data_IF_228899768131
#
_entry.id   IF_228899768131
#
_cell.length_a   1.000
_cell.length_b   1.000
_cell.length_c   1.000
_cell.angle_alpha   90.00
_cell.angle_beta   90.00
_cell.angle_gamma   90.00
#
_symmetry.space_group_name_H-M   'P 1'
#
loop_
_entity.id
_entity.type
_entity.pdbx_description
1 polymer ?
#
# COMPACT_ATOMS: atom_id res chain seq x y z
N UNK A 1 -22.17 3.80 8.81
CA UNK A 1 -21.73 4.54 8.13
C UNK A 1 -21.52 3.85 6.51
N UNK A 2 -21.67 4.58 5.90
CA UNK A 2 -21.48 4.01 4.06
C UNK A 2 -20.49 4.26 3.77
N UNK A 3 -19.90 2.95 3.85
CA UNK A 3 -18.22 2.98 2.59
C UNK A 3 -18.45 2.19 1.69
N UNK A 4 -17.27 2.37 0.58
CA UNK A 4 -16.92 1.79 -0.43
C UNK A 4 -16.28 0.71 -0.36
N UNK A 5 -16.47 -0.39 -0.78
CA UNK A 5 -15.72 -1.55 -0.84
C UNK A 5 -15.73 -2.41 -2.24
N UNK A 6 -14.49 -3.05 -2.85
CA UNK A 6 -14.91 -3.47 -3.87
C UNK A 6 -15.55 -2.71 -4.75
N UNK A 7 -16.27 -1.34 -4.78
CA UNK A 7 -16.84 -0.81 -6.03
C UNK A 7 -17.97 -1.03 -5.41
N UNK A 8 -18.94 -1.79 -4.19
CA UNK A 8 -20.27 -1.69 -3.99
C UNK A 8 -20.31 -0.99 -2.60
N UNK A 9 -21.25 0.12 -2.61
CA UNK A 9 -21.52 0.49 -0.97
C UNK A 9 -22.23 -0.32 0.03
N UNK A 10 -21.46 -0.23 1.04
CA UNK A 10 -21.54 -1.38 2.70
C UNK A 10 -22.22 0.11 3.17
N UNK A 11 -23.54 -0.21 4.06
CA UNK A 11 -23.45 0.18 5.28
C UNK A 11 -22.64 -0.39 6.90
N UNK A 12 -21.37 0.09 7.08
CA UNK A 12 -20.65 -0.20 8.07
C UNK A 12 -20.93 0.35 9.68
N UNK A 13 -21.13 -0.55 10.42
CA UNK A 13 -20.99 0.50 11.82
C UNK A 13 -20.05 -0.84 12.95
N UNK A 14 -19.42 -0.05 13.64
CA UNK A 14 -18.22 -0.63 14.34
C UNK A 14 -19.07 -1.73 15.28
N UNK A 15 -20.36 -1.64 15.59
CA UNK A 15 -20.91 -3.17 15.87
C UNK A 15 -20.76 -4.52 15.32
N UNK A 16 -20.92 -4.07 13.48
CA UNK A 16 -21.16 -4.88 12.79
C UNK A 16 -19.90 -5.25 12.65
N UNK A 17 -19.11 -4.90 12.99
CA UNK A 17 -17.25 -5.16 12.88
C UNK A 17 -17.08 -6.05 14.01
N UNK A 18 -17.37 -5.83 15.24
CA UNK A 18 -17.19 -6.45 16.28
C UNK A 18 -17.86 -7.73 16.52
N UNK A 19 -19.35 -8.04 15.86
CA UNK A 19 -19.77 -8.95 15.94
C UNK A 19 -19.66 -9.95 14.36
N UNK A 20 -19.14 -9.42 13.68
CA UNK A 20 -18.14 -10.37 12.24
C UNK A 20 -17.42 -10.93 13.06
N UNK A 21 -16.21 -10.78 13.50
CA UNK A 21 -14.84 -10.95 14.16
C UNK A 21 -15.19 -11.76 15.71
N UNK A 22 -16.70 -12.01 15.99
CA UNK A 22 -16.72 -12.64 17.67
C UNK A 22 -16.80 -14.23 16.41
N UNK A 23 -15.40 -14.68 17.05
CA UNK A 23 -15.21 -16.05 17.31
C UNK A 23 -14.36 -16.49 16.01
N UNK A 24 -13.94 -15.33 15.24
CA UNK A 24 -13.00 -15.56 14.43
C UNK A 24 -11.73 -15.49 15.11
N UNK A 25 -10.87 -16.71 14.55
CA UNK A 25 -9.24 -16.70 15.02
C UNK A 25 -8.17 -16.06 14.06
N UNK A 26 -7.75 -15.12 14.98
CA UNK A 26 -6.49 -14.28 14.69
C UNK A 26 -5.84 -15.03 13.05
N UNK A 27 -5.24 -14.46 12.00
CA UNK A 27 -4.18 -15.20 11.58
C UNK A 27 -2.96 -14.47 11.31
N UNK A 28 -2.12 -15.40 11.05
CA UNK A 28 -0.62 -14.69 11.27
C UNK A 28 -1.19 -13.30 10.41
N UNK A 29 -0.38 -12.41 10.73
CA UNK A 29 -0.39 -10.95 10.13
C UNK A 29 1.05 -10.72 9.43
N UNK A 30 0.83 -10.76 8.30
CA UNK A 30 1.72 -10.66 7.55
C UNK A 30 2.30 -9.48 6.52
N UNK A 31 1.14 -8.41 6.77
CA UNK A 31 0.97 -6.86 6.22
C UNK A 31 0.29 -5.65 7.20
N UNK A 32 -0.73 -5.15 6.53
CA UNK A 32 -1.48 -4.57 7.44
C UNK A 32 -2.52 -5.38 8.33
N UNK A 33 -2.77 -4.44 9.71
CA UNK A 33 -3.81 -4.82 10.35
C UNK A 33 -4.28 -3.91 11.31
N UNK A 34 -5.52 -4.42 11.80
CA UNK A 34 -6.38 -3.80 12.49
C UNK A 34 -6.34 -4.13 13.99
N UNK A 35 -6.72 -3.45 14.97
CA UNK A 35 -7.12 -3.93 16.49
C UNK A 35 -8.81 -4.10 16.27
N UNK A 36 -9.01 -4.60 16.51
CA UNK A 36 -10.71 -4.94 17.16
C UNK A 36 -10.66 -5.93 18.61
N UNK A 37 -11.37 -5.16 19.01
CA UNK A 37 -11.47 -5.46 20.58
C UNK A 37 -10.26 -5.38 21.38
N UNK A 38 -9.53 -6.35 21.83
CA UNK A 38 -7.98 -6.57 22.39
C UNK A 38 -7.11 -7.62 21.72
N UNK A 39 -7.27 -7.75 20.18
CA UNK A 39 -6.74 -8.31 19.64
C UNK A 39 -6.44 -7.65 17.86
N UNK A 40 -5.37 -8.41 17.35
CA UNK A 40 -4.75 -7.82 15.96
C UNK A 40 -5.54 -8.98 15.46
N UNK A 41 -5.80 -8.31 14.10
CA UNK A 41 -6.95 -8.62 12.75
C UNK A 41 -5.37 -8.21 11.70
N UNK A 42 -5.89 -9.26 10.68
CA UNK A 42 -4.88 -8.84 9.18
C UNK A 42 -6.54 -8.12 8.77
N UNK A 43 -6.19 -6.66 8.06
CA UNK A 43 -7.37 -6.18 7.82
C UNK A 43 -8.12 -6.83 6.47
N UNK A 44 -7.09 -7.90 5.77
CA UNK A 44 -8.12 -8.81 4.35
C UNK A 44 -8.78 -9.46 5.05
N UNK A 45 -8.07 -10.54 6.33
CA UNK A 45 -9.52 -11.12 7.02
C UNK A 45 -10.34 -9.92 7.52
N UNK A 46 -10.50 -9.16 8.38
CA UNK A 46 -11.57 -8.66 8.68
C UNK A 46 -12.54 -8.10 7.48
N UNK A 47 -11.71 -7.55 5.71
CA UNK A 47 -13.09 -7.04 5.24
C UNK A 47 -13.33 -8.71 4.53
N UNK A 48 -12.81 -9.53 4.17
CA UNK A 48 -13.82 -11.08 4.41
C UNK A 48 -15.04 -11.26 4.95
N UNK A 49 -14.70 -11.05 6.43
CA UNK A 49 -15.50 -11.13 7.10
C UNK A 49 -17.01 -10.67 7.37
N UNK A 50 -16.68 -8.67 6.56
CA UNK A 50 -17.67 -8.18 7.03
C UNK A 50 -18.31 -8.28 5.84
N UNK A 51 -17.55 -8.27 4.70
CA UNK A 51 -18.39 -8.03 3.26
C UNK A 51 -18.60 -9.93 2.60
N UNK A 52 -18.23 -10.26 3.01
CA UNK A 52 -18.36 -11.59 2.49
C UNK A 52 -17.56 -12.04 1.06
N UNK A 53 -16.63 -11.07 0.69
CA UNK A 53 -15.97 -11.11 -0.51
C UNK A 53 -14.95 -11.51 -0.29
N UNK A 54 -14.45 -12.16 -1.70
CA UNK A 54 -12.79 -12.71 -1.56
C UNK A 54 -11.60 -11.68 -1.64
N UNK A 55 -10.83 -11.97 -0.71
CA UNK A 55 -9.69 -11.19 -0.74
C UNK A 55 -9.28 -10.76 -1.41
N UNK A 56 -9.47 -11.15 -3.07
CA UNK A 56 -9.01 -10.67 -4.53
C UNK A 56 -9.85 -9.49 -5.00
N UNK A 57 -10.54 -9.04 -4.53
CA UNK A 57 -11.70 -8.20 -4.70
C UNK A 57 -11.57 -7.04 -4.72
N UNK A 58 -10.83 -6.65 -3.36
CA UNK A 58 -10.31 -5.54 -2.10
C UNK A 58 -9.21 -5.29 -2.08
N UNK A 59 -8.38 -4.30 -2.60
CA UNK A 59 -7.31 -3.84 -1.40
C UNK A 59 -7.01 -4.11 0.12
N UNK A 60 -5.87 -4.02 0.93
CA UNK A 60 -5.83 -4.29 2.46
C UNK A 60 -5.93 -2.47 2.50
N UNK A 61 -5.35 -1.18 1.80
CA UNK A 61 -5.70 -0.29 1.91
C UNK A 61 -7.07 0.76 2.13
N UNK A 62 -7.77 0.11 0.84
CA UNK A 62 -9.62 0.57 1.20
C UNK A 62 -10.20 0.01 2.16
N UNK A 63 -9.90 -1.18 2.55
CA UNK A 63 -10.57 -1.60 3.78
C UNK A 63 -9.73 -0.67 5.08
N UNK A 64 -8.63 -0.52 5.14
CA UNK A 64 -7.77 0.13 6.19
C UNK A 64 -8.58 1.58 6.39
N UNK A 65 -8.87 2.01 5.29
CA UNK A 65 -9.50 3.62 5.14
C UNK A 65 -11.02 3.78 5.31
N UNK A 66 -11.37 2.09 5.48
CA UNK A 66 -13.17 2.26 5.58
C UNK A 66 -12.80 2.18 7.53
N UNK A 67 -12.01 1.17 7.76
CA UNK A 67 -11.80 0.82 8.77
C UNK A 67 -11.41 1.69 10.09
N UNK A 68 -10.59 2.76 9.32
CA UNK A 68 -10.57 3.90 10.20
C UNK A 68 -11.10 5.00 10.31
N UNK A 69 -11.88 5.31 9.10
CA UNK A 69 -13.31 5.97 9.35
C UNK A 69 -14.32 5.86 10.26
N UNK A 70 -14.23 4.34 10.38
CA UNK A 70 -14.98 4.17 11.62
C UNK A 70 -14.78 4.04 12.67
N UNK A 71 -13.56 4.50 12.99
CA UNK A 71 -12.68 4.68 14.22
C UNK A 71 -11.92 4.00 15.09
N UNK A 72 -11.70 2.59 13.53
CA UNK A 72 -10.62 1.67 13.91
C UNK A 72 -9.17 2.02 14.42
N UNK A 73 -8.38 1.48 15.01
CA UNK A 73 -6.90 1.57 15.17
C UNK A 73 -6.55 0.56 14.24
N UNK A 74 -6.03 0.89 12.72
CA UNK A 74 -4.64 0.40 11.83
C UNK A 74 -3.65 0.78 11.44
N UNK A 75 -2.94 -0.75 11.94
CA UNK A 75 -1.86 -0.45 11.95
C UNK A 75 -1.03 -0.94 10.24
N UNK A 76 -0.44 0.16 9.58
CA UNK A 76 0.65 -0.51 8.38
C UNK A 76 1.71 -1.02 8.76
N UNK A 77 2.20 -1.96 8.69
CA UNK A 77 3.30 -2.14 8.49
C UNK A 77 3.84 -2.11 7.12
N UNK A 78 4.77 -0.64 7.06
CA UNK A 78 5.57 -0.82 5.47
C UNK A 78 5.72 -1.96 4.69
N UNK A 79 5.06 -2.10 4.13
CA UNK A 79 5.03 -3.52 3.01
C UNK A 79 6.60 -2.64 2.11
N UNK A 80 7.38 -3.06 1.62
CA UNK A 80 8.30 -3.01 0.87
C UNK A 80 7.73 -2.57 -0.65
N UNK A 81 7.72 -1.02 -0.71
CA UNK A 81 6.81 -0.67 -2.15
C UNK A 81 7.37 -1.71 -3.63
N UNK A 82 6.09 -2.47 -3.54
CA UNK A 82 5.41 -2.74 -4.91
C UNK A 82 6.46 -2.17 -5.89
N UNK A 83 7.19 -2.42 -6.82
CA UNK A 83 7.81 -1.98 -7.68
C UNK A 83 6.70 -1.28 -8.78
N UNK A 84 6.60 0.14 -8.87
CA UNK A 84 5.52 1.13 -9.55
C UNK A 84 5.95 0.11 -11.13
N UNK A 85 4.99 -0.66 -11.64
CA UNK A 85 4.87 -0.80 -13.20
C UNK A 85 4.89 0.77 -13.70
N UNK A 86 6.26 1.31 -14.20
CA UNK A 86 6.05 1.98 -14.62
C UNK A 86 5.73 2.07 -15.91
N UNK A 87 4.74 2.86 -16.90
CA UNK A 87 4.19 3.21 -17.91
C UNK A 87 5.28 2.97 -18.74
N UNK A 88 4.93 2.60 -20.08
CA UNK A 88 5.76 2.58 -21.41
C UNK A 88 6.08 3.93 -21.75
N UNK A 89 5.57 5.00 -21.40
CA UNK A 89 5.72 6.22 -21.30
C UNK A 89 6.55 6.97 -20.60
N UNK A 90 6.46 6.27 -19.30
CA UNK A 90 7.69 6.88 -18.21
C UNK A 90 9.16 6.19 -18.37
N UNK A 91 8.97 4.81 -19.00
CA UNK A 91 10.58 3.85 -19.15
C UNK A 91 11.45 5.35 -20.34
N UNK A 92 10.27 5.05 -21.37
CA UNK A 92 10.83 6.22 -22.76
C UNK A 92 11.26 7.45 -22.11
N UNK A 93 11.08 7.94 -21.75
CA UNK A 93 11.11 9.27 -20.93
C UNK A 93 12.47 9.38 -20.02
N UNK A 94 12.69 8.56 -19.25
CA UNK A 94 13.65 8.48 -18.89
C UNK A 94 15.02 8.25 -19.76
N UNK A 95 14.65 6.94 -20.79
CA UNK A 95 15.46 6.80 -22.04
C UNK A 95 16.11 8.34 -22.66
N UNK A 96 15.49 8.94 -22.49
CA UNK A 96 15.79 10.25 -23.47
C UNK A 96 16.35 12.13 -22.53
N UNK A 97 16.35 11.31 -20.99
CA UNK A 97 16.68 12.17 -19.94
C UNK A 97 18.42 12.07 -19.81
N UNK A 98 19.12 11.51 -20.36
CA UNK A 98 20.63 10.73 -20.23
C UNK A 98 21.46 11.35 -21.70
N UNK A 99 21.05 12.56 -21.64
CA UNK A 99 22.21 13.96 -22.46
C UNK A 99 23.12 14.62 -21.08
N UNK A 100 24.16 14.16 -20.79
CA UNK A 100 25.29 14.68 -19.83
C UNK A 100 25.56 15.63 -20.40
N UNK A 101 25.60 16.94 -20.08
CA UNK A 101 26.76 18.00 -20.91
C UNK A 101 28.43 17.78 -20.44
N UNK A 102 29.07 16.78 -20.98
CA UNK A 102 30.35 16.68 -20.40
C UNK A 102 30.95 18.34 -20.89
N UNK A 103 31.03 18.78 -19.96
CA UNK A 103 32.35 20.23 -19.87
C UNK A 103 33.74 19.65 -20.29
N UNK A 104 34.13 20.12 -21.02
CA UNK A 104 35.54 20.09 -21.56
C UNK A 104 36.82 21.35 -20.40
N UNK A 105 37.33 20.77 -19.38
CA UNK A 105 38.27 21.40 -19.19
C UNK A 105 39.50 20.65 -19.49
N UNK A 106 39.98 21.46 -20.73
CA UNK A 106 41.56 21.00 -21.04
C UNK A 106 42.65 21.49 -20.55
N UNK A 107 43.41 20.82 -19.91
CA UNK A 107 44.76 21.35 -19.27
C UNK A 107 45.86 21.28 -20.09
N UNK A 108 46.97 22.32 -19.66
CA UNK A 108 47.98 22.35 -20.18
C UNK A 108 49.30 22.23 -19.15
N UNK A 109 50.10 22.84 -18.69
CA UNK A 109 51.23 22.91 -20.19
C UNK A 109 52.49 21.09 -19.90
N UNK A 110 53.14 21.52 -20.97
CA UNK A 110 54.14 20.58 -21.42
C UNK A 110 55.48 20.48 -19.93
N UNK A 111 55.92 19.38 -20.37
CA UNK A 111 57.35 19.38 -19.51
C UNK A 111 57.91 18.14 -20.49
N UNK A 112 58.87 19.11 -21.19
CA UNK A 112 60.45 18.71 -21.71
C UNK A 112 60.99 17.59 -21.88
N UNK A 113 61.82 17.01 -22.85
CA UNK A 113 62.75 16.20 -23.33
C UNK A 113 63.69 16.44 -22.47
N UNK A 114 64.33 15.29 -22.20
CA UNK A 114 66.15 15.14 -22.37
C UNK A 114 66.35 13.40 -22.41
#
# INVERSE_FOLDING_TARGET
MRCVIARFPFNLEKNDVEQAMKGVKPEPITGESVIVGRRHYPVKQVGEAITRQDRRDFSAGEVTRALTRLGFTCRSVPAPAAPVDLSPVEAASAMLGEATPAVTDAGGPEATQS
#
